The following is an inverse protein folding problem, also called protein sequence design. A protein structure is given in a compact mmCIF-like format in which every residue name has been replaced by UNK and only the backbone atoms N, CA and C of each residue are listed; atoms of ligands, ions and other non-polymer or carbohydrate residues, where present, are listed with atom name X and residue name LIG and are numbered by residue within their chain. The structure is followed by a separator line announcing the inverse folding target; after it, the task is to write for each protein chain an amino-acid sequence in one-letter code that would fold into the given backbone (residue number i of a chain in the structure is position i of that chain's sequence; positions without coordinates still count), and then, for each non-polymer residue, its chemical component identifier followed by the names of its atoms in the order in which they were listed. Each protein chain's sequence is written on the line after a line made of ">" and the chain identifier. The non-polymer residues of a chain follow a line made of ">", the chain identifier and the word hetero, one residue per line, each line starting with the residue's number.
data_IF_891371179548
#
_entry.id   IF_891371179548
#
_cell.length_a   1.000
_cell.length_b   1.000
_cell.length_c   1.000
_cell.angle_alpha   90.00
_cell.angle_beta   90.00
_cell.angle_gamma   90.00
#
_symmetry.space_group_name_H-M   'P 1'
#
loop_
_entity.id
_entity.type
_entity.pdbx_description
1 polymer ?
#
# COMPACT_ATOMS: atom_id res chain seq x y z
N UNK A 1 12.03 40.33 8.06
CA UNK A 1 12.39 39.44 7.61
C UNK A 1 12.90 38.05 8.64
N UNK A 2 12.70 37.93 9.92
CA UNK A 2 12.99 37.07 10.84
C UNK A 2 11.42 36.40 11.40
N UNK A 3 10.02 36.82 10.94
CA UNK A 3 8.84 36.41 11.31
C UNK A 3 8.55 35.28 10.88
N UNK A 4 8.74 35.20 9.79
CA UNK A 4 8.54 34.30 8.17
C UNK A 4 9.46 32.71 8.61
N UNK A 5 10.70 32.64 9.46
CA UNK A 5 10.98 31.49 9.74
C UNK A 5 10.96 30.75 10.87
N UNK A 6 10.09 31.78 11.76
CA UNK A 6 9.28 31.27 12.72
C UNK A 6 7.66 30.45 12.74
N UNK A 7 7.39 31.15 11.34
CA UNK A 7 6.06 30.46 10.62
C UNK A 7 6.42 28.93 10.23
N UNK A 8 7.16 28.94 9.43
CA UNK A 8 7.62 27.93 8.74
C UNK A 8 7.62 26.53 9.81
N UNK A 9 8.28 26.97 11.04
CA UNK A 9 8.98 26.18 12.35
C UNK A 9 7.41 25.44 12.84
N UNK A 10 6.44 26.52 13.06
CA UNK A 10 5.15 25.96 13.72
C UNK A 10 4.57 25.49 12.97
N UNK A 11 4.07 25.85 11.61
CA UNK A 11 3.52 24.75 10.69
C UNK A 11 4.58 23.20 10.64
N UNK A 12 5.45 22.96 10.79
CA UNK A 12 6.04 21.91 10.98
C UNK A 12 5.99 20.66 12.38
N UNK A 13 5.14 21.79 13.32
CA UNK A 13 4.74 20.71 14.34
C UNK A 13 3.66 20.49 14.40
N UNK A 14 2.77 20.20 13.41
CA UNK A 14 1.68 19.71 12.72
C UNK A 14 0.72 19.36 14.12
N UNK A 15 0.25 20.19 14.56
CA UNK A 15 -1.17 20.12 15.65
C UNK A 15 -2.60 20.05 15.07
N UNK A 16 -2.56 18.85 14.15
CA UNK A 16 -3.83 18.25 13.70
C UNK A 16 -4.37 16.93 14.25
N UNK A 17 -5.66 17.02 14.37
CA UNK A 17 -6.33 15.63 14.93
C UNK A 17 -5.86 14.57 14.85
N UNK A 18 -4.91 13.99 14.10
CA UNK A 18 -5.15 12.60 13.52
C UNK A 18 -3.08 12.64 14.11
N UNK A 19 -3.32 12.35 15.71
CA UNK A 19 -2.03 12.11 16.26
C UNK A 19 -1.53 10.79 15.89
N UNK A 20 -2.29 9.64 15.86
CA UNK A 20 -2.62 8.02 16.32
C UNK A 20 -1.25 7.79 15.41
N UNK A 21 -0.30 7.73 14.45
CA UNK A 21 0.09 6.78 13.96
C UNK A 21 0.99 7.46 12.73
N UNK A 22 1.92 7.73 13.93
CA UNK A 22 3.77 8.06 13.16
C UNK A 22 4.46 6.82 13.59
N UNK A 23 4.22 5.61 12.93
CA UNK A 23 4.84 4.58 12.43
C UNK A 23 4.90 4.24 11.17
N UNK A 24 5.97 3.62 10.74
CA UNK A 24 6.13 2.92 9.71
C UNK A 24 5.00 1.42 9.62
N UNK A 25 4.41 1.49 10.56
CA UNK A 25 3.09 0.32 10.69
C UNK A 25 2.25 1.19 10.47
N UNK A 26 1.99 2.28 10.41
CA UNK A 26 0.35 2.43 10.20
C UNK A 26 -0.41 2.16 8.71
N UNK A 27 0.67 1.83 7.92
CA UNK A 27 0.51 1.81 6.21
C UNK A 27 -0.05 0.83 5.95
N UNK A 28 0.63 -0.27 6.47
CA UNK A 28 0.33 -2.04 6.68
C UNK A 28 -0.68 -2.27 7.39
N UNK A 29 -1.13 -1.29 8.71
CA UNK A 29 -2.78 -1.12 8.84
C UNK A 29 -3.63 -1.27 8.51
N UNK A 30 -3.37 0.37 7.55
CA UNK A 30 -4.87 0.65 6.31
C UNK A 30 -5.18 0.05 5.70
N UNK A 31 -4.15 -1.38 4.78
CA UNK A 31 -3.81 -2.17 4.22
C UNK A 31 -4.89 -2.81 4.65
N UNK A 32 -4.30 -3.93 5.78
CA UNK A 32 -5.25 -4.73 6.26
C UNK A 32 -6.24 -4.53 6.92
N UNK A 33 -7.03 -3.35 6.90
CA UNK A 33 -8.06 -2.62 7.30
C UNK A 33 -9.01 -2.44 6.11
N UNK A 34 -8.05 -1.60 5.28
CA UNK A 34 -9.15 -2.00 3.76
C UNK A 34 -9.44 -3.31 2.99
N UNK A 35 -8.75 -4.09 3.05
CA UNK A 35 -8.61 -5.41 2.81
C UNK A 35 -10.03 -5.72 3.52
N UNK A 36 -9.65 -6.03 4.70
CA UNK A 36 -11.26 -6.84 5.92
C UNK A 36 -11.98 -5.95 5.35
N UNK A 37 -12.32 -4.63 5.46
CA UNK A 37 -13.71 -4.14 4.79
C UNK A 37 -14.55 -4.42 3.19
N UNK A 38 -12.95 -4.21 2.55
CA UNK A 38 -13.32 -4.67 0.89
C UNK A 38 -14.08 -5.84 0.76
N UNK A 39 -13.49 -7.37 1.89
CA UNK A 39 -14.00 -8.61 1.56
C UNK A 39 -15.22 -8.64 1.53
N UNK A 40 -16.04 -8.14 2.70
CA UNK A 40 -17.12 -8.49 2.83
C UNK A 40 -18.36 -7.25 2.13
N UNK A 41 -17.60 -6.00 1.69
CA UNK A 41 -18.26 -5.48 0.71
C UNK A 41 -18.39 -6.01 -0.23
N UNK A 42 -17.53 -6.47 -0.84
CA UNK A 42 -17.45 -7.15 -2.72
C UNK A 42 -18.46 -8.30 -2.09
N UNK A 43 -17.95 -9.22 -1.40
CA UNK A 43 -19.41 -10.43 -1.07
C UNK A 43 -20.67 -10.13 -1.09
N UNK A 44 -20.76 -8.94 -0.63
CA UNK A 44 -22.20 -8.67 -0.61
C UNK A 44 -22.69 -7.94 -2.18
N UNK A 45 -22.10 -7.61 -2.32
CA UNK A 45 -22.43 -6.79 -3.64
C UNK A 45 -22.59 -7.79 -4.59
N UNK A 46 -21.87 -9.09 -4.78
CA UNK A 46 -21.80 -9.99 -6.03
C UNK A 46 -23.17 -10.30 -5.44
N UNK A 47 -23.71 -10.48 -3.94
CA UNK A 47 -25.13 -11.53 -3.76
C UNK A 47 -26.25 -10.58 -4.24
N UNK A 48 -25.70 -9.06 -3.64
CA UNK A 48 -27.03 -8.04 -4.30
C UNK A 48 -27.65 -7.87 -6.04
N UNK A 49 -26.37 -8.02 -6.72
CA UNK A 49 -26.59 -7.94 -7.98
C UNK A 49 -28.00 -8.34 -8.71
N UNK A 50 -28.45 -9.49 -8.37
CA UNK A 50 -29.51 -10.03 -8.58
C UNK A 50 -30.76 -9.29 -7.82
N UNK A 51 -30.95 -9.36 -7.23
CA UNK A 51 -31.94 -8.60 -5.80
C UNK A 51 -32.01 -7.13 -6.02
N UNK A 52 -30.94 -6.16 -5.80
CA UNK A 52 -31.15 -5.11 -5.90
C UNK A 52 -30.15 -3.99 -6.48
N UNK A 53 -30.12 -3.59 -7.54
CA UNK A 53 -29.26 -3.30 -8.23
C UNK A 53 -28.52 -1.81 -7.97
N UNK A 54 -29.16 -0.80 -6.84
CA UNK A 54 -28.88 0.48 -6.54
C UNK A 54 -27.83 0.15 -5.17
N UNK A 55 -28.24 -1.05 -4.39
CA UNK A 55 -27.62 -1.11 -3.34
C UNK A 55 -26.10 -1.93 -3.82
N UNK A 56 -26.06 -2.98 -5.27
CA UNK A 56 -24.56 -3.05 -5.56
C UNK A 56 -23.80 -2.57 -5.91
N UNK A 57 -24.25 -1.13 -6.93
CA UNK A 57 -23.44 0.08 -7.03
C UNK A 57 -22.65 0.39 -5.34
N UNK A 58 -23.53 0.71 -4.71
CA UNK A 58 -23.00 1.64 -3.25
C UNK A 58 -22.02 0.19 -2.90
N UNK A 59 -21.62 -1.05 -2.84
CA UNK A 59 -21.30 -1.83 -2.40
C UNK A 59 -19.76 -1.90 -3.12
N UNK A 60 -19.82 -1.78 -4.14
CA UNK A 60 -19.19 -2.00 -5.43
C UNK A 60 -18.03 -0.38 -5.20
N UNK A 61 -19.14 0.60 -5.29
CA UNK A 61 -18.00 1.89 -4.67
C UNK A 61 -17.52 1.70 -3.73
N UNK A 62 -17.89 0.96 -2.68
CA UNK A 62 -16.30 1.41 -0.80
C UNK A 62 -15.35 0.19 -1.54
N UNK A 63 -15.88 -1.12 -2.20
CA UNK A 63 -15.02 -1.45 -2.85
C UNK A 63 -13.76 -1.39 -3.45
N UNK A 64 -14.11 -0.59 -3.93
CA UNK A 64 -12.67 0.05 -5.10
C UNK A 64 -12.17 1.04 -4.35
N UNK A 65 -12.78 1.94 -3.61
CA UNK A 65 -12.10 2.85 -2.75
C UNK A 65 -11.37 2.39 -1.43
N UNK A 66 -11.60 0.69 -0.99
CA UNK A 66 -10.67 -0.08 -0.76
C UNK A 66 -9.45 -0.47 -1.00
N UNK A 67 -9.59 -0.91 -2.67
CA UNK A 67 -8.80 -1.36 -3.68
C UNK A 67 -7.93 0.20 -4.07
N UNK A 68 -8.24 0.71 -3.80
CA UNK A 68 -7.59 2.14 -4.48
C UNK A 68 -6.54 2.15 -3.22
N UNK A 69 -6.81 2.57 -1.86
CA UNK A 69 -6.37 2.47 -0.50
C UNK A 69 -4.73 1.55 -0.71
N UNK A 70 -5.29 0.27 -1.21
CA UNK A 70 -4.23 -0.63 -0.65
C UNK A 70 -3.21 -0.52 -2.04
N UNK A 71 -3.34 0.20 -3.04
CA UNK A 71 -2.84 0.66 -4.22
C UNK A 71 -1.77 1.38 -3.64
N UNK A 72 -2.04 2.75 -2.94
CA UNK A 72 -1.37 3.63 -2.91
C UNK A 72 -0.56 3.30 -1.44
N UNK A 73 -0.92 2.50 -1.31
CA UNK A 73 -0.10 1.79 0.22
C UNK A 73 0.98 1.22 0.30
N UNK A 74 1.07 0.25 -0.94
CA UNK A 74 2.16 -0.38 -1.34
C UNK A 74 3.07 0.09 -2.07
N UNK A 75 2.89 1.04 -2.74
CA UNK A 75 3.80 2.32 -3.03
C UNK A 75 4.73 3.06 -2.12
N UNK A 76 3.63 3.09 -1.33
CA UNK A 76 4.44 4.11 -0.23
C UNK A 76 4.99 3.31 0.81
N UNK A 77 5.02 1.98 0.96
CA UNK A 77 5.85 1.06 1.69
C UNK A 77 7.19 0.41 0.91
N UNK A 78 6.56 0.32 -0.49
CA UNK A 78 7.92 0.31 -1.00
C UNK A 78 9.34 1.32 -1.38
N UNK A 79 8.72 2.35 -0.94
CA UNK A 79 9.88 3.51 -0.93
C UNK A 79 10.41 3.94 0.27
N UNK A 80 9.93 3.13 1.49
CA UNK A 80 10.42 3.24 2.84
C UNK A 80 11.24 1.90 2.88
N UNK A 81 11.34 1.05 1.85
CA UNK A 81 12.69 -0.04 2.00
C UNK A 81 13.67 -0.13 0.96
N UNK A 82 13.09 0.54 0.09
CA UNK A 82 14.60 1.22 -1.18
C UNK A 82 15.22 2.39 -1.01
N UNK A 83 16.51 2.03 -1.23
CA UNK A 83 17.64 3.52 -1.30
C UNK A 83 16.83 4.24 -2.04
N UNK A 84 16.63 5.74 -2.25
CA UNK A 84 16.76 6.84 -2.85
C UNK A 84 17.29 6.56 -4.44
N UNK A 85 18.29 6.14 -4.63
CA UNK A 85 18.53 6.45 -6.14
C UNK A 85 17.94 5.08 -6.81
N UNK A 86 17.13 4.02 -6.21
CA UNK A 86 17.12 3.05 -7.09
C UNK A 86 15.37 2.58 -7.10
N UNK A 87 14.65 4.10 -6.26
CA UNK A 87 13.45 4.35 -6.05
C UNK A 87 12.51 4.35 -6.90
N UNK A 88 12.94 4.48 -8.15
CA UNK A 88 12.04 4.98 -9.57
C UNK A 88 12.12 3.24 -10.36
N UNK A 89 13.00 2.49 -10.37
CA UNK A 89 13.09 1.20 -11.24
C UNK A 89 12.37 0.51 -10.25
N UNK A 90 12.54 0.40 -9.26
CA UNK A 90 11.52 -0.65 -8.12
C UNK A 90 10.16 0.21 -8.25
N UNK A 91 9.61 1.01 -8.48
CA UNK A 91 8.05 1.16 -8.47
C UNK A 91 7.65 0.88 -9.95
N UNK A 92 8.50 0.95 -10.85
CA UNK A 92 8.09 0.86 -12.11
C UNK A 92 7.79 -0.76 -11.97
N UNK A 93 8.69 -1.80 -11.72
CA UNK A 93 8.45 -3.17 -11.47
C UNK A 93 7.34 -3.80 -10.49
N UNK A 94 7.14 -2.90 -9.51
CA UNK A 94 5.69 -3.04 -8.51
C UNK A 94 4.45 -3.01 -10.04
N UNK A 95 4.27 -1.99 -10.45
CA UNK A 95 3.27 -1.54 -11.61
C UNK A 95 3.37 -2.03 -12.46
N UNK A 96 4.47 -2.67 -13.15
CA UNK A 96 4.59 -3.65 -14.26
C UNK A 96 4.02 -4.92 -14.28
N UNK A 97 4.72 -5.61 -12.57
CA UNK A 97 4.14 -7.09 -12.46
C UNK A 97 2.78 -7.25 -11.92
N UNK A 98 2.17 -5.90 -11.51
CA UNK A 98 0.76 -5.62 -11.17
C UNK A 98 -0.33 -5.59 -12.22
N UNK A 99 0.22 -4.57 -12.82
CA UNK A 99 -0.43 -4.75 -14.11
C UNK A 99 -0.94 -5.60 -15.40
N UNK A 100 0.57 -6.59 -15.20
CA UNK A 100 0.58 -7.72 -16.37
C UNK A 100 -0.19 -9.07 -15.37
N UNK A 101 -0.02 -9.04 -14.17
CA UNK A 101 -0.69 -10.18 -13.77
C UNK A 101 -2.12 -9.64 -13.41
N UNK A 102 -2.36 -8.85 -13.05
CA UNK A 102 -3.97 -7.83 -12.80
C UNK A 102 -4.70 -7.67 -13.95
N UNK A 103 -4.31 -7.46 -15.05
CA UNK A 103 -5.17 -6.84 -16.23
C UNK A 103 -5.22 -7.90 -17.16
N UNK A 104 -4.32 -8.35 -17.40
CA UNK A 104 -3.82 -9.39 -18.41
C UNK A 104 -4.25 -10.95 -17.78
N UNK A 105 -4.15 -11.49 -16.52
CA UNK A 105 -3.91 -12.61 -15.91
C UNK A 105 -5.44 -12.56 -15.32
N UNK A 106 -6.01 -11.58 -14.83
CA UNK A 106 -7.21 -11.39 -14.22
C UNK A 106 -8.72 -12.35 -14.99
N UNK A 107 -8.82 -11.61 -16.15
CA UNK A 107 -9.49 -11.53 -16.76
C UNK A 107 -9.71 -13.53 -17.29
N UNK A 108 -8.20 -13.36 -17.58
CA UNK A 108 -8.10 -15.08 -18.36
C UNK A 108 -8.58 -16.08 -17.60
N UNK A 109 -8.22 -15.51 -15.95
CA UNK A 109 -8.55 -16.52 -14.82
C UNK A 109 -9.97 -16.92 -14.57
N UNK A 110 -10.66 -15.69 -14.41
CA UNK A 110 -12.05 -15.52 -14.42
C UNK A 110 -12.83 -16.09 -15.45
N UNK A 111 -12.46 -16.06 -16.87
CA UNK A 111 -12.86 -16.68 -17.76
C UNK A 111 -12.88 -17.91 -17.93
N UNK A 112 -12.09 -18.59 -17.39
CA UNK A 112 -11.66 -20.19 -17.82
C UNK A 112 -12.62 -21.06 -16.37
N UNK A 113 -12.62 -20.13 -14.95
CA UNK A 113 -13.02 -20.51 -14.21
C UNK A 113 -14.65 -20.68 -14.22
N UNK A 114 -15.17 -20.04 -15.22
CA UNK A 114 -16.56 -19.37 -15.77
C UNK A 114 -17.02 -20.59 -16.55
N UNK A 115 -15.92 -20.81 -17.38
CA UNK A 115 -16.48 -21.65 -18.92
C UNK A 115 -16.48 -23.05 -18.07
N UNK A 116 -15.09 -23.63 -17.22
CA UNK A 116 -15.88 -24.54 -15.94
C UNK A 116 -16.60 -24.72 -15.65
N UNK A 117 -17.17 -23.70 -14.96
CA UNK A 117 -18.58 -23.92 -13.72
C UNK A 117 -19.65 -24.21 -14.54
N UNK A 118 -19.42 -23.74 -15.96
CA UNK A 118 -21.03 -23.64 -17.12
C UNK A 118 -20.95 -25.05 -17.70
N UNK A 119 -20.04 -25.50 -17.83
CA UNK A 119 -20.14 -27.15 -18.94
C UNK A 119 -20.83 -27.26 -19.93
N UNK A 120 -21.74 -27.81 -20.02
CA UNK A 120 -22.37 -28.23 -21.51
C UNK A 120 -23.61 -27.24 -21.81
N UNK A 121 -24.41 -26.46 -21.03
CA UNK A 121 -25.62 -25.61 -21.06
C UNK A 121 -25.69 -24.31 -21.39
N UNK A 122 -26.01 -24.22 -22.58
CA UNK A 122 -25.94 -22.83 -23.66
C UNK A 122 -27.12 -21.58 -23.47
N UNK A 123 -27.76 -21.94 -22.08
CA UNK A 123 -28.85 -21.13 -21.64
C UNK A 123 -28.21 -19.49 -21.00
N UNK A 124 -28.76 -18.36 -21.42
CA UNK A 124 -28.13 -16.89 -21.52
C UNK A 124 -27.72 -16.81 -20.09
N UNK A 125 -29.25 -17.22 -19.23
CA UNK A 125 -28.95 -17.19 -18.04
C UNK A 125 -28.26 -17.83 -17.09
N UNK A 126 -27.61 -19.27 -17.84
CA UNK A 126 -26.71 -19.66 -16.99
C UNK A 126 -25.05 -19.27 -17.59
N UNK A 127 -24.93 -18.58 -17.90
CA UNK A 127 -23.70 -17.59 -18.06
C UNK A 127 -23.43 -16.71 -17.24
N UNK A 128 -24.79 -15.73 -16.94
CA UNK A 128 -24.76 -15.07 -15.98
C UNK A 128 -24.26 -15.50 -14.40
N UNK A 129 -25.15 -16.94 -14.30
CA UNK A 129 -25.05 -17.49 -13.03
C UNK A 129 -23.12 -17.80 -13.12
N UNK A 130 -23.17 -18.43 -14.41
CA UNK A 130 -21.34 -19.01 -14.40
C UNK A 130 -20.31 -17.85 -13.53
N UNK A 131 -20.42 -16.66 -14.56
CA UNK A 131 -19.81 -15.62 -14.66
C UNK A 131 -20.22 -14.99 -12.86
N UNK A 132 -21.06 -14.84 -12.04
CA UNK A 132 -21.50 -14.87 -10.90
C UNK A 132 -20.47 -15.46 -9.51
N UNK A 133 -20.43 -16.39 -10.20
CA UNK A 133 -19.92 -17.71 -9.14
C UNK A 133 -18.19 -17.60 -9.34
N UNK A 134 -17.93 -17.01 -10.91
CA UNK A 134 -16.56 -17.14 -10.72
C UNK A 134 -16.06 -16.10 -10.31
N UNK A 135 -16.71 -14.66 -9.89
CA UNK A 135 -16.40 -13.70 -8.92
C UNK A 135 -15.85 -13.88 -7.64
N UNK A 136 -16.57 -15.03 -7.09
CA UNK A 136 -16.30 -15.74 -6.23
C UNK A 136 -14.42 -15.82 -5.81
N UNK A 137 -13.78 -16.17 -6.72
CA UNK A 137 -12.47 -16.39 -6.38
C UNK A 137 -11.48 -15.34 -6.28
N UNK A 138 -12.01 -13.83 -7.31
CA UNK A 138 -11.49 -13.26 -6.58
C UNK A 138 -11.71 -12.66 -5.42
N UNK A 139 -13.02 -12.83 -4.58
CA UNK A 139 -13.15 -12.37 -3.40
C UNK A 139 -11.92 -13.73 -2.19
N UNK A 140 -12.10 -14.49 -2.85
CA UNK A 140 -11.02 -15.72 -1.95
C UNK A 140 -9.98 -14.88 -1.80
N UNK A 141 -9.13 -14.69 -3.58
CA UNK A 141 -7.34 -14.08 -3.12
C UNK A 141 -7.52 -12.67 -2.39
N UNK A 142 -8.84 -11.97 -2.41
CA UNK A 142 -8.76 -10.87 -0.94
C UNK A 142 -8.78 -11.11 0.22
N UNK A 143 -9.24 -12.67 0.74
CA UNK A 143 -9.03 -13.06 1.87
C UNK A 143 -7.50 -13.74 2.13
N UNK A 144 -7.01 -13.75 1.55
CA UNK A 144 -5.82 -14.72 1.05
C UNK A 144 -4.96 -13.43 1.35
N UNK A 145 -5.25 -12.29 0.54
CA UNK A 145 -4.22 -11.22 0.76
C UNK A 145 -4.32 -10.24 1.77
N UNK A 146 -5.72 -10.09 2.99
CA UNK A 146 -6.05 -9.50 4.12
C UNK A 146 -5.12 -10.17 5.07
N UNK A 147 -5.06 -11.90 4.95
CA UNK A 147 -4.09 -12.23 6.01
C UNK A 147 -2.65 -12.11 6.20
N UNK A 148 -2.26 -12.29 4.39
CA UNK A 148 -0.87 -11.95 4.22
C UNK A 148 -0.47 -10.32 4.44
N UNK A 149 -1.49 -9.36 4.73
CA UNK A 149 -0.75 -8.03 5.23
C UNK A 149 -0.79 -8.13 6.68
N UNK A 150 -1.71 -8.74 6.99
CA UNK A 150 -1.86 -8.99 8.66
C UNK A 150 -0.44 -9.61 9.13
N UNK A 151 0.21 -10.58 8.40
CA UNK A 151 1.74 -11.37 8.60
C UNK A 151 2.57 -10.37 8.53
N UNK A 152 2.74 -9.41 7.23
CA UNK A 152 3.71 -8.84 6.54
C UNK A 152 3.75 -7.40 7.87
N UNK A 153 2.36 -6.75 8.03
CA UNK A 153 2.59 -5.71 9.33
C UNK A 153 3.36 -6.49 10.58
N UNK A 154 3.60 -7.78 10.86
CA UNK A 154 4.14 -7.91 12.10
C UNK A 154 5.70 -8.13 11.76
N UNK A 155 6.01 -8.66 10.38
CA UNK A 155 7.40 -8.89 9.98
C UNK A 155 8.04 -7.88 9.68
N UNK A 156 7.14 -6.91 8.97
CA UNK A 156 7.75 -5.19 8.22
C UNK A 156 8.93 -4.66 9.36
N UNK A 157 8.34 -4.31 10.75
CA UNK A 157 9.26 -3.37 12.25
C UNK A 157 10.33 -4.74 12.19
N UNK A 158 10.34 -5.63 12.23
CA UNK A 158 11.52 -6.37 12.21
C UNK A 158 13.13 -6.13 11.23
N UNK A 159 12.31 -6.18 10.21
CA UNK A 159 13.07 -6.37 8.92
C UNK A 159 13.57 -4.73 8.53
N UNK A 160 12.71 -3.47 8.88
CA UNK A 160 13.11 -2.21 8.58
C UNK A 160 13.96 -1.74 9.67
N UNK A 161 13.82 -2.36 10.86
CA UNK A 161 14.99 -2.03 12.57
C UNK A 161 16.14 -2.64 11.95
N UNK A 162 16.31 -3.97 11.42
CA UNK A 162 17.59 -4.69 10.82
C UNK A 162 18.14 -3.95 9.87
N UNK A 163 17.19 -2.92 8.50
CA UNK A 163 17.71 -2.47 7.64
C UNK A 163 18.51 -1.11 8.11
N UNK A 164 17.80 -0.44 8.84
CA UNK A 164 18.50 0.52 9.63
C UNK A 164 20.07 0.37 10.05
N UNK A 165 20.49 -0.82 11.25
CA UNK A 165 21.54 -1.12 11.64
C UNK A 165 22.36 -1.38 10.07
N UNK A 166 22.10 -1.94 9.44
CA UNK A 166 23.00 -2.17 8.72
C UNK A 166 23.02 -1.03 7.54
N UNK A 167 22.43 -0.60 7.29
CA UNK A 167 22.77 1.16 6.55
C UNK A 167 23.53 2.35 7.49
N UNK A 168 24.07 1.88 8.74
CA UNK A 168 24.66 2.13 9.67
C UNK A 168 23.82 3.63 10.41
N UNK A 169 23.02 4.02 10.96
CA UNK A 169 22.06 4.66 11.42
C UNK A 169 22.45 4.46 13.05
N UNK A 170 22.93 3.75 13.38
CA UNK A 170 23.06 3.95 15.04
C UNK A 170 24.20 3.61 15.29
N UNK A 171 25.03 4.63 14.93
CA UNK A 171 26.19 5.48 15.26
C UNK A 171 26.39 7.21 15.42
N UNK A 172 25.28 7.79 15.22
CA UNK A 172 24.98 9.40 15.59
C UNK A 172 23.94 9.61 16.36
N UNK A 173 23.47 9.11 17.44
CA UNK A 173 22.62 9.41 18.56
C UNK A 173 22.51 9.12 20.24
N UNK A 174 24.65 7.92 20.04
CA UNK A 174 24.71 7.90 21.32
C UNK A 174 25.62 8.62 21.92
N UNK A 175 25.68 9.31 21.37
CA UNK A 175 27.33 10.35 21.67
C UNK A 175 26.99 11.51 21.70
N UNK A 176 25.97 12.00 22.55
CA UNK A 176 25.69 13.39 22.98
C UNK A 176 24.62 13.68 24.38
N UNK A 177 25.41 13.08 25.03
CA UNK A 177 25.32 13.49 26.46
C UNK A 177 26.92 13.42 27.40
N UNK A 178 27.48 14.69 26.81
CA UNK A 178 28.36 15.18 27.27
C UNK A 178 29.68 16.61 26.59
N UNK A 179 29.36 17.16 27.06
CA UNK A 179 30.04 18.81 26.23
C UNK A 179 29.56 19.23 24.86
N UNK A 180 28.41 20.19 25.40
CA UNK A 180 28.77 21.84 25.35
C UNK A 180 29.80 22.13 25.33
N UNK A 181 30.50 22.06 23.78
CA UNK A 181 31.74 23.99 23.48
C UNK A 181 32.73 23.18 22.57
N UNK A 182 32.00 22.31 21.34
CA UNK A 182 33.02 22.06 20.68
C UNK A 182 33.04 21.47 18.97
N UNK A 183 32.21 22.25 18.49
CA UNK A 183 31.73 21.91 17.04
C UNK A 183 31.23 23.50 16.31
N UNK A 184 32.33 24.61 16.75
CA UNK A 184 32.25 25.23 15.73
C UNK A 184 33.44 25.47 14.78
N UNK A 185 34.13 24.26 14.24
CA UNK A 185 35.40 24.27 13.37
C UNK A 185 34.69 23.22 12.27
N UNK A 186 34.43 23.45 11.28
CA UNK A 186 34.42 22.99 9.99
C UNK A 186 33.23 23.33 8.51
N UNK A 187 32.76 24.06 9.33
CA UNK A 187 32.38 24.81 7.92
C UNK A 187 33.30 25.78 7.22
N UNK A 188 34.36 25.02 6.68
CA UNK A 188 35.37 25.58 5.68
C UNK A 188 35.71 24.47 4.71
N UNK A 189 35.43 24.85 3.15
CA UNK A 189 35.78 24.29 1.70
C UNK A 189 34.44 23.03 1.17
N UNK A 190 33.76 23.84 0.73
CA UNK A 190 34.09 24.39 -0.53
C UNK A 190 34.82 23.51 -1.76
N UNK A 191 33.81 22.30 -2.04
CA UNK A 191 34.27 21.80 -3.66
C UNK A 191 33.22 20.91 -3.75
N UNK A 192 32.28 21.31 -4.79
CA UNK A 192 31.69 20.45 -5.94
C UNK A 192 31.88 18.97 -5.96
N UNK A 193 30.29 18.62 -6.02
CA UNK A 193 30.05 17.58 -6.37
C UNK A 193 28.62 17.47 -6.87
N UNK A 194 28.32 18.28 -8.46
CA UNK A 194 27.33 18.29 -9.54
C UNK A 194 27.49 16.51 -9.82
N UNK A 195 26.62 16.18 -9.74
CA UNK A 195 25.93 14.46 -10.41
C UNK A 195 24.56 14.23 -10.20
N UNK A 196 23.70 15.63 -10.24
CA UNK A 196 21.83 15.22 -11.04
C UNK A 196 21.95 16.09 -12.00
N UNK A 197 22.35 15.76 -13.04
CA UNK A 197 21.43 16.22 -13.85
C UNK A 197 20.49 15.52 -14.85
#
# INVERSE_FOLDING_TARGET
>A
KNSNRRNFQLWSRGLCCFKFVKTPRANAYVCAFGSAVGIPCLFLGIHLILVNMTLAWVFIFFTIIAICLNWSINVEILLDVVTPQRRSVANSWEILISHLLGDASGPYIVGLVSDSIRGTNSSPASHFGALVKAFYIPNVILVISAVLYIVAAAYFVSDHERFKKEMGFVDRTGSTTSNDNELQVRTANGKDNQAFA
#
